data_IF_641998391682
#
_entry.id   IF_641998391682
#
_cell.length_a   1.000
_cell.length_b   1.000
_cell.length_c   1.000
_cell.angle_alpha   90.00
_cell.angle_beta   90.00
_cell.angle_gamma   90.00
#
_symmetry.space_group_name_H-M   'P 1'
#
loop_
_entity.id
_entity.type
_entity.pdbx_description
1 polymer ?
#
# COMPACT_ATOMS: atom_id res chain seq x y z
N UNK A 1 12.89 6.81 37.46
CA UNK A 1 12.63 7.00 36.08
C UNK A 1 12.13 5.86 35.57
N UNK A 2 11.11 5.52 35.57
CA UNK A 2 10.53 4.39 35.90
C UNK A 2 10.26 3.06 34.76
N UNK A 3 10.94 2.18 35.27
CA UNK A 3 11.06 0.69 33.67
C UNK A 3 9.93 0.17 33.65
N UNK A 4 8.74 0.80 34.51
CA UNK A 4 7.66 0.20 33.95
C UNK A 4 7.04 0.75 32.29
N UNK A 5 7.87 2.13 32.01
CA UNK A 5 7.60 2.67 30.97
C UNK A 5 8.13 2.17 29.88
N UNK A 6 9.43 1.70 29.86
CA UNK A 6 10.59 1.28 28.78
C UNK A 6 9.95 -0.60 28.77
N UNK A 7 9.56 -0.77 29.54
CA UNK A 7 8.91 -2.39 29.24
C UNK A 7 7.15 -2.20 28.12
N UNK A 8 6.45 -1.68 28.57
CA UNK A 8 5.66 -0.80 27.93
C UNK A 8 5.91 -0.30 26.38
N UNK A 9 6.90 0.80 26.17
CA UNK A 9 7.27 0.74 25.43
C UNK A 9 7.94 -0.02 24.17
N UNK A 10 8.75 -1.26 24.83
CA UNK A 10 9.35 -1.96 24.20
C UNK A 10 8.44 -3.40 23.67
N UNK A 11 7.38 -3.39 24.58
CA UNK A 11 6.14 -4.82 24.20
C UNK A 11 5.52 -3.79 22.93
N UNK A 12 5.23 -2.47 22.78
CA UNK A 12 4.40 -1.89 22.36
C UNK A 12 5.37 -1.64 20.77
N UNK A 13 6.46 -1.50 20.70
CA UNK A 13 7.12 -1.42 19.38
C UNK A 13 7.28 -3.16 18.69
N UNK A 14 7.28 -3.99 19.78
CA UNK A 14 7.39 -5.56 19.40
C UNK A 14 5.63 -5.73 18.78
N UNK A 15 4.93 -5.31 19.45
CA UNK A 15 3.40 -5.34 19.02
C UNK A 15 3.16 -4.63 17.47
N UNK A 16 3.79 -3.64 17.27
CA UNK A 16 3.78 -2.99 16.07
C UNK A 16 4.50 -3.69 15.01
N UNK A 17 6.02 -3.79 15.38
CA UNK A 17 7.06 -4.56 14.65
C UNK A 17 6.37 -5.87 14.62
N UNK A 18 5.61 -6.54 14.63
CA UNK A 18 4.69 -8.16 14.70
C UNK A 18 3.75 -7.89 13.57
N UNK A 19 3.02 -6.76 14.14
CA UNK A 19 1.63 -6.17 13.34
C UNK A 19 2.29 -5.73 11.93
N UNK A 20 2.99 -4.99 11.37
CA UNK A 20 3.94 -4.36 10.41
C UNK A 20 4.54 -5.90 9.65
N UNK A 21 5.30 -6.97 10.22
CA UNK A 21 5.24 -8.42 9.80
C UNK A 21 4.41 -9.35 9.26
N UNK A 22 3.39 -9.04 10.21
CA UNK A 22 1.24 -9.71 9.59
C UNK A 22 1.33 -9.11 8.38
N UNK A 23 1.07 -7.93 8.29
CA UNK A 23 0.60 -7.11 7.58
C UNK A 23 1.17 -7.46 6.04
N UNK A 24 2.81 -8.16 6.02
CA UNK A 24 3.29 -8.58 5.10
C UNK A 24 3.85 -7.26 4.01
N UNK A 25 3.87 -6.24 3.93
CA UNK A 25 4.35 -5.08 3.28
C UNK A 25 5.78 -5.62 2.25
N UNK A 26 5.67 -5.64 1.38
CA UNK A 26 7.02 -5.63 0.67
C UNK A 26 7.50 -4.30 -0.15
N UNK A 27 8.35 -4.11 0.09
CA UNK A 27 9.05 -2.74 -0.80
C UNK A 27 8.43 -2.58 -1.95
N UNK A 28 7.98 -3.50 -2.73
CA UNK A 28 7.78 -3.41 -3.78
C UNK A 28 6.31 -2.76 -3.62
N UNK A 29 5.22 -2.76 -2.68
CA UNK A 29 3.67 -2.68 -2.31
C UNK A 29 4.13 -1.21 -1.85
N UNK A 30 5.03 -0.84 -1.03
CA UNK A 30 4.90 0.56 -0.70
C UNK A 30 5.22 1.34 -1.39
N UNK A 31 6.21 1.26 -2.95
CA UNK A 31 6.55 1.79 -3.89
C UNK A 31 5.47 1.65 -4.80
N UNK A 32 4.70 1.05 -4.66
CA UNK A 32 3.61 1.14 -4.99
C UNK A 32 2.21 2.10 -5.25
N UNK A 33 1.90 1.70 -3.72
CA UNK A 33 1.33 3.00 -3.18
C UNK A 33 1.25 3.71 -2.84
N UNK A 34 3.09 4.13 -2.60
CA UNK A 34 3.45 5.54 -2.73
C UNK A 34 3.49 6.27 -3.95
N UNK A 35 3.69 5.63 -5.31
CA UNK A 35 3.48 5.81 -7.14
C UNK A 35 2.02 6.54 -6.96
N UNK A 36 0.96 5.70 -6.93
CA UNK A 36 -0.57 6.01 -6.50
C UNK A 36 -0.48 7.05 -5.88
N UNK A 37 0.18 7.22 -4.31
CA UNK A 37 -0.07 8.60 -3.19
C UNK A 37 0.26 9.69 -3.98
N UNK A 38 1.28 10.03 -4.63
CA UNK A 38 1.79 11.19 -5.07
C UNK A 38 1.49 11.59 -6.82
N UNK A 39 0.54 10.43 -7.44
CA UNK A 39 0.04 10.56 -8.65
C UNK A 39 -1.49 11.66 -8.52
N UNK A 40 -1.35 12.71 -9.23
CA UNK A 40 -2.57 13.42 -9.38
C UNK A 40 -3.61 12.87 -9.98
N UNK A 41 -3.42 12.20 -11.33
CA UNK A 41 -3.87 10.95 -11.87
C UNK A 41 -4.33 9.37 -11.51
N UNK A 42 -5.33 8.91 -11.99
CA UNK A 42 -4.99 7.68 -11.98
C UNK A 42 -3.98 6.95 -12.79
N UNK A 43 -3.53 5.87 -11.99
CA UNK A 43 -2.66 4.75 -13.06
C UNK A 43 -3.07 3.18 -13.18
N UNK A 44 -2.53 3.04 -14.26
CA UNK A 44 -2.84 1.63 -14.75
C UNK A 44 -1.76 0.98 -14.19
N UNK A 45 -1.93 -0.76 -14.46
CA UNK A 45 -0.72 -1.74 -14.56
C UNK A 45 0.16 -1.37 -14.81
N UNK A 46 0.38 -1.03 -16.21
CA UNK A 46 1.22 -0.61 -17.28
C UNK A 46 2.62 0.37 -16.54
N UNK A 47 1.40 1.81 -16.78
CA UNK A 47 2.27 2.55 -15.87
C UNK A 47 2.53 2.21 -14.93
N UNK A 48 2.02 1.92 -14.01
CA UNK A 48 3.08 1.22 -12.89
C UNK A 48 4.20 0.49 -12.72
N UNK A 49 4.06 -0.22 -13.43
CA UNK A 49 5.15 -1.47 -13.74
C UNK A 49 6.60 -0.75 -14.39
N UNK A 50 6.16 0.10 -15.65
CA UNK A 50 6.89 1.22 -16.43
C UNK A 50 7.79 2.07 -15.57
N UNK A 51 7.07 2.77 -14.35
CA UNK A 51 7.37 3.48 -13.67
C UNK A 51 8.46 3.31 -12.86
N UNK A 52 8.04 1.73 -12.30
CA UNK A 52 8.79 1.22 -10.89
C UNK A 52 9.85 -0.05 -11.58
N UNK A 53 9.50 0.02 -12.81
CA UNK A 53 10.64 -1.11 -13.13
C UNK A 53 10.58 -2.22 -12.93
N UNK A 54 9.25 -2.88 -12.65
CA UNK A 54 8.80 -4.12 -12.26
C UNK A 54 7.92 -4.80 -13.15
N UNK A 55 8.04 -6.31 -13.38
CA UNK A 55 7.90 -7.16 -14.08
C UNK A 55 5.86 -7.13 -13.77
N UNK A 56 4.63 -6.87 -14.83
CA UNK A 56 3.40 -7.06 -14.83
C UNK A 56 2.39 -8.09 -14.07
N UNK A 57 3.40 -8.86 -14.23
CA UNK A 57 2.73 -10.00 -12.41
C UNK A 57 3.34 -9.83 -11.38
N UNK A 58 4.18 -8.98 -11.45
CA UNK A 58 4.36 -8.57 -9.74
C UNK A 58 3.53 -7.24 -9.47
N UNK A 59 4.00 -6.64 -10.59
CA UNK A 59 2.65 -5.07 -9.94
C UNK A 59 1.36 -5.83 -9.66
N UNK A 60 0.69 -6.55 -10.67
CA UNK A 60 -1.01 -7.49 -10.10
C UNK A 60 -1.08 -7.85 -8.95
N UNK A 61 -0.01 -8.72 -8.81
CA UNK A 61 0.13 -9.26 -7.26
C UNK A 61 0.00 -8.11 -6.38
N UNK A 62 1.28 -7.31 -6.04
CA UNK A 62 1.31 -6.42 -5.22
C UNK A 62 -0.07 -4.95 -5.04
N UNK A 63 -1.08 -5.17 -6.66
CA UNK A 63 -1.85 -4.03 -6.32
C UNK A 63 -3.05 -4.98 -5.89
N UNK A 64 -2.85 -6.02 -6.13
CA UNK A 64 -4.54 -6.91 -5.85
C UNK A 64 -4.48 -7.17 -4.02
N UNK A 65 -3.22 -7.19 -3.57
CA UNK A 65 -2.66 -6.72 -2.32
C UNK A 65 -3.27 -5.64 -1.67
N UNK A 66 -3.02 -4.60 -2.34
CA UNK A 66 -2.86 -2.80 -1.78
C UNK A 66 -4.81 -2.81 -1.56
N UNK A 67 -5.40 -3.64 -3.10
CA UNK A 67 -6.66 -3.42 -3.20
C UNK A 67 -7.52 -4.27 -1.74
N UNK A 68 -7.30 -5.70 -1.29
CA UNK A 68 -7.35 -5.92 -0.28
C UNK A 68 -7.07 -5.52 1.11
N UNK A 69 -6.60 -5.17 1.32
CA UNK A 69 -6.12 -3.69 2.53
C UNK A 69 -6.99 -2.65 2.23
N UNK A 70 -7.72 -2.65 1.33
CA UNK A 70 -8.40 -0.78 0.83
C UNK A 70 -7.16 0.16 1.28
N UNK A 71 -6.40 0.19 0.36
CA UNK A 71 -4.85 1.03 0.54
C UNK A 71 -4.75 1.79 -0.57
N UNK A 72 -5.42 1.10 -2.16
CA UNK A 72 -5.64 1.23 -3.53
C UNK A 72 -7.24 0.29 -4.09
N UNK A 73 -7.32 1.29 -4.90
CA UNK A 73 -9.06 1.31 -5.28
C UNK A 73 -9.15 1.31 -6.72
N UNK A 74 -9.40 0.57 -7.33
CA UNK A 74 -10.02 0.55 -8.87
C UNK A 74 -10.15 2.02 -9.27
N UNK A 75 -10.32 2.57 -10.09
CA UNK A 75 -11.30 3.73 -10.60
C UNK A 75 -11.41 3.54 -12.54
N UNK A 76 -12.78 4.14 -12.78
CA UNK A 76 -13.41 4.07 -14.10
C UNK A 76 -12.63 5.18 -14.74
N UNK A 77 -11.83 4.81 -15.73
CA UNK A 77 -11.40 6.32 -16.91
C UNK A 77 -12.27 6.10 -17.79
N UNK A 78 -12.65 7.24 -18.11
CA UNK A 78 -13.80 7.56 -19.54
C UNK A 78 -12.78 7.24 -20.80
N UNK A 79 -13.58 6.03 -21.76
CA UNK A 79 -12.50 6.09 -22.91
C UNK A 79 -11.64 4.50 -22.93
N UNK A 80 -11.22 4.64 -21.64
CA UNK A 80 -10.27 3.56 -21.33
C UNK A 80 -11.06 1.79 -21.24
N UNK A 81 -10.08 0.70 -21.81
CA UNK A 81 -10.64 -0.47 -21.50
C UNK A 81 -9.29 -1.05 -20.28
N UNK A 82 -8.86 -0.20 -19.82
CA UNK A 82 -7.51 -0.77 -18.86
C UNK A 82 -8.16 -0.12 -17.34
N UNK A 83 -7.74 -0.92 -16.30
CA UNK A 83 -7.63 -0.94 -15.24
C UNK A 83 -6.91 0.37 -14.29
N UNK A 84 -7.64 1.18 -13.70
CA UNK A 84 -6.83 2.43 -13.80
C UNK A 84 -7.01 2.54 -11.77
N UNK A 85 -6.30 2.66 -10.85
CA UNK A 85 -6.01 2.66 -9.30
C UNK A 85 -5.94 3.96 -8.72
N UNK A 86 -5.92 4.77 -8.04
CA UNK A 86 -5.78 5.64 -7.19
C UNK A 86 -5.33 5.21 -5.42
N UNK A 87 -4.61 5.90 -4.75
CA UNK A 87 -4.42 5.50 -3.29
C UNK A 87 -5.23 5.92 -2.87
N UNK A 88 -5.99 5.21 -1.62
CA UNK A 88 -6.47 5.49 -0.19
C UNK A 88 -5.58 6.45 0.12
N UNK A 89 -5.93 7.56 0.47
CA UNK A 89 -5.43 8.70 1.31
C UNK A 89 -5.70 9.09 2.94
N UNK A 90 -7.36 8.53 2.97
CA UNK A 90 -7.75 8.52 4.26
C UNK A 90 -7.28 7.19 5.16
N UNK A 91 -6.72 7.41 5.83
CA UNK A 91 -5.96 5.95 6.51
C UNK A 91 -7.29 5.24 7.99
N UNK A 92 -8.01 6.35 8.02
CA UNK A 92 -9.71 6.14 8.35
C UNK A 92 -10.45 5.04 8.01
N UNK A 93 -10.42 5.08 7.01
CA UNK A 93 -10.69 4.13 5.44
C UNK A 93 -10.10 2.33 5.51
N UNK A 94 -8.86 2.86 6.07
CA UNK A 94 -8.05 1.65 5.89
C UNK A 94 -8.10 0.39 7.34
N UNK A 95 -8.53 1.27 8.46
CA UNK A 95 -8.34 0.33 9.60
C UNK A 95 -9.81 0.38 10.13
N UNK A 96 -11.17 0.44 9.29
CA UNK A 96 -12.38 0.12 9.82
C UNK A 96 -13.10 -1.35 9.42
#
# INVERSE_FOLDING_TARGET
>A
MHETLVAVNDSTLSGLGRLARFFGFSEVMGRLYGTLLMSPEPLSLDELGDTLDISKGSVSMNMRDLERWGMAKEVWVRGERRKFYKAESDMWQVIR
#
